data_IF_644842308689
#
_entry.id   IF_644842308689
#
_cell.length_a   1.000
_cell.length_b   1.000
_cell.length_c   1.000
_cell.angle_alpha   90.00
_cell.angle_beta   90.00
_cell.angle_gamma   90.00
#
_symmetry.space_group_name_H-M   'P 1'
#
loop_
_entity.id
_entity.type
_entity.pdbx_description
1 polymer ?
#
# COMPACT_ATOMS: atom_id res chain seq x y z
N UNK A 1 -30.03 63.70 41.13
CA UNK A 1 -29.49 63.14 40.19
C UNK A 1 -28.79 62.23 40.87
N UNK A 2 -29.06 60.69 40.44
CA UNK A 2 -28.57 59.25 39.53
C UNK A 2 -29.15 58.22 39.39
N UNK A 3 -29.72 58.18 38.39
CA UNK A 3 -30.12 56.70 37.88
C UNK A 3 -28.58 55.71 37.39
N UNK A 4 -29.04 54.22 38.37
CA UNK A 4 -28.16 53.37 37.89
C UNK A 4 -29.75 52.16 37.70
N UNK A 5 -29.33 51.68 36.47
CA UNK A 5 -30.41 50.39 36.00
C UNK A 5 -29.31 49.08 36.40
N UNK A 6 -30.25 48.17 36.51
CA UNK A 6 -29.76 46.79 36.63
C UNK A 6 -28.80 45.66 35.52
N UNK A 7 -27.61 45.52 35.76
CA UNK A 7 -26.79 44.74 34.97
C UNK A 7 -27.24 43.62 34.73
N UNK A 8 -27.70 43.31 33.64
CA UNK A 8 -28.66 42.18 33.27
C UNK A 8 -27.14 40.74 32.45
N UNK A 9 -26.75 40.14 33.53
CA UNK A 9 -25.67 38.89 33.09
C UNK A 9 -26.20 38.23 32.32
N UNK A 10 -26.13 38.02 30.67
CA UNK A 10 -26.44 37.10 30.22
C UNK A 10 -25.93 35.31 30.29
N UNK A 11 -27.03 34.67 30.19
CA UNK A 11 -26.52 33.31 29.55
C UNK A 11 -26.11 32.91 28.44
N UNK A 12 -25.11 33.06 28.87
CA UNK A 12 -24.22 32.87 27.30
C UNK A 12 -22.88 32.08 27.46
N UNK A 13 -22.51 31.05 28.42
CA UNK A 13 -21.25 30.60 28.46
C UNK A 13 -21.06 29.15 28.76
N UNK A 14 -21.82 28.56 27.80
CA UNK A 14 -21.44 26.57 27.99
C UNK A 14 -21.27 26.30 26.80
N UNK A 15 -21.54 26.53 25.42
CA UNK A 15 -21.35 26.65 24.11
C UNK A 15 -20.13 27.08 23.37
N UNK A 16 -19.40 28.14 23.84
CA UNK A 16 -18.48 28.25 23.07
C UNK A 16 -17.17 27.59 23.39
N UNK A 17 -16.56 26.68 24.12
CA UNK A 17 -15.60 26.36 24.83
C UNK A 17 -15.76 24.43 24.08
N UNK A 18 -16.87 23.96 23.26
CA UNK A 18 -16.97 22.83 22.65
C UNK A 18 -16.46 22.96 21.27
N UNK A 19 -16.19 24.02 20.82
CA UNK A 19 -15.64 24.33 19.14
C UNK A 19 -14.12 23.89 19.11
N UNK A 20 -13.49 25.00 20.08
CA UNK A 20 -12.17 24.24 19.82
C UNK A 20 -11.44 23.10 19.92
N UNK A 21 -12.56 22.17 20.49
CA UNK A 21 -11.85 21.13 21.45
C UNK A 21 -11.64 20.18 20.14
N UNK A 22 -13.18 20.36 19.36
CA UNK A 22 -13.60 19.49 17.99
C UNK A 22 -12.96 19.74 17.30
N UNK A 23 -12.15 20.87 16.66
CA UNK A 23 -10.84 21.50 15.79
C UNK A 23 -9.45 20.99 16.17
N UNK A 24 -9.22 20.73 17.56
CA UNK A 24 -8.15 19.86 17.95
C UNK A 24 -7.52 18.59 17.56
N UNK A 25 -9.14 18.07 17.62
CA UNK A 25 -9.06 16.35 17.38
C UNK A 25 -8.53 16.25 15.70
N UNK A 26 -8.93 17.47 14.98
CA UNK A 26 -8.81 17.08 13.45
C UNK A 26 -6.90 17.47 13.11
N UNK A 27 -6.59 17.78 14.09
CA UNK A 27 -5.01 18.65 13.99
C UNK A 27 -3.83 17.31 14.37
N UNK A 28 -4.56 16.42 14.96
CA UNK A 28 -3.73 14.98 15.73
C UNK A 28 -4.02 14.06 14.20
N UNK A 29 -2.58 14.64 13.95
CA UNK A 29 -2.63 13.62 12.70
C UNK A 29 -2.10 11.95 12.24
N UNK A 30 -2.77 11.34 12.11
CA UNK A 30 -3.15 10.00 11.38
C UNK A 30 -2.92 9.90 10.00
N UNK A 31 -3.17 8.66 9.48
CA UNK A 31 -3.59 8.57 8.32
C UNK A 31 -4.49 9.17 8.00
N UNK A 32 -4.65 10.01 6.71
CA UNK A 32 -6.08 10.45 6.29
C UNK A 32 -7.24 9.60 5.86
N UNK A 33 -8.39 10.09 6.86
CA UNK A 33 -9.47 9.28 6.45
C UNK A 33 -9.73 8.64 5.29
N UNK A 34 -9.41 9.08 4.09
CA UNK A 34 -9.76 8.99 2.55
C UNK A 34 -7.92 7.53 2.38
N UNK A 35 -6.74 7.74 2.83
CA UNK A 35 -6.76 6.46 2.73
C UNK A 35 -6.69 5.30 3.87
N UNK A 36 -7.48 5.66 5.05
CA UNK A 36 -7.87 4.10 5.53
C UNK A 36 -8.74 3.85 5.29
N UNK A 37 -9.54 4.21 4.37
CA UNK A 37 -10.91 3.45 3.97
C UNK A 37 -10.93 3.27 2.36
N UNK A 38 -9.28 3.56 1.79
CA UNK A 38 -8.72 3.15 0.11
C UNK A 38 -9.07 1.89 -0.14
N UNK A 39 -8.74 0.90 0.67
CA UNK A 39 -8.20 -0.31 0.75
C UNK A 39 -9.47 -0.77 1.84
N UNK A 40 -10.72 -2.15 1.50
CA UNK A 40 -11.08 -2.54 1.98
C UNK A 40 -11.20 -4.06 2.16
N UNK A 41 -11.81 -4.56 2.97
CA UNK A 41 -11.98 -6.49 3.27
C UNK A 41 -12.84 -6.72 2.21
N UNK A 42 -13.40 -5.76 1.09
CA UNK A 42 -14.04 -6.45 0.21
C UNK A 42 -13.43 -6.45 -1.32
N UNK A 43 -12.22 -5.67 -1.41
CA UNK A 43 -10.97 -5.89 -1.99
C UNK A 43 -9.89 -6.99 -1.97
N UNK A 44 -9.97 -7.55 -0.70
CA UNK A 44 -9.49 -8.31 -0.08
C UNK A 44 -10.46 -10.00 -0.66
N UNK A 45 -11.63 -9.91 -0.65
CA UNK A 45 -12.65 -10.68 -0.60
C UNK A 45 -12.40 -11.02 -2.22
N UNK A 46 -12.61 -9.66 -2.97
CA UNK A 46 -12.70 -10.04 -4.64
C UNK A 46 -11.21 -10.84 -5.39
N UNK A 47 -10.14 -10.15 -4.23
CA UNK A 47 -8.57 -10.97 -4.87
C UNK A 47 -8.85 -12.83 -4.25
N UNK A 48 -9.51 -13.37 -3.35
CA UNK A 48 -9.92 -14.52 -2.70
C UNK A 48 -10.71 -15.12 -3.95
N UNK A 49 -11.54 -14.41 -4.55
CA UNK A 49 -12.61 -15.11 -5.64
C UNK A 49 -11.70 -15.41 -7.14
N UNK A 50 -10.48 -14.31 -7.29
CA UNK A 50 -9.74 -14.41 -7.97
C UNK A 50 -8.43 -15.85 -8.32
N UNK A 51 -8.59 -16.18 -6.79
CA UNK A 51 -7.51 -17.02 -6.43
C UNK A 51 -8.33 -18.43 -6.54
N UNK A 52 -9.39 -18.44 -6.20
CA UNK A 52 -10.60 -19.53 -6.02
C UNK A 52 -10.89 -20.11 -7.50
N UNK A 53 -10.79 -19.39 -8.36
CA UNK A 53 -11.18 -19.02 -9.71
C UNK A 53 -10.02 -19.78 -10.79
N UNK A 54 -9.29 -19.68 -10.19
CA UNK A 54 -7.61 -20.33 -10.48
C UNK A 54 -7.68 -21.70 -10.58
N UNK A 55 -7.30 -22.50 -11.75
CA UNK A 55 -7.35 -24.27 -11.40
C UNK A 55 -5.83 -24.47 -10.72
N UNK A 56 -6.08 -25.53 -10.21
CA UNK A 56 -5.16 -25.92 -9.16
C UNK A 56 -3.72 -26.24 -9.57
N UNK A 57 -3.50 -27.05 -10.95
CA UNK A 57 -2.96 -27.46 -11.76
C UNK A 57 -3.04 -26.56 -13.13
N UNK A 58 -2.45 -25.78 -12.98
CA UNK A 58 -2.58 -24.55 -14.20
C UNK A 58 -0.78 -24.77 -14.61
N UNK A 59 -0.49 -24.14 -16.04
CA UNK A 59 0.68 -24.06 -16.33
C UNK A 59 1.21 -22.73 -14.96
N UNK A 60 2.76 -22.42 -15.90
CA UNK A 60 3.37 -21.15 -14.73
C UNK A 60 3.17 -19.90 -16.14
N UNK A 61 3.28 -18.83 -14.97
CA UNK A 61 3.57 -17.31 -15.69
C UNK A 61 4.55 -16.89 -15.12
N UNK A 62 5.11 -16.06 -16.56
CA UNK A 62 6.71 -15.28 -16.36
C UNK A 62 6.05 -14.30 -15.49
N UNK A 63 6.68 -13.16 -14.77
CA UNK A 63 6.02 -11.70 -14.18
C UNK A 63 7.13 -10.95 -13.61
N UNK A 64 7.34 -9.84 -13.73
CA UNK A 64 8.10 -9.03 -12.40
C UNK A 64 7.70 -8.94 -11.23
N UNK A 65 7.97 -9.13 -10.02
CA UNK A 65 7.54 -9.13 -9.07
C UNK A 65 8.93 -8.51 -7.82
N UNK A 66 8.37 -7.69 -7.16
CA UNK A 66 9.80 -7.43 -5.87
C UNK A 66 9.61 -8.71 -5.14
N UNK A 67 11.05 -8.73 -4.65
CA UNK A 67 11.06 -9.93 -3.68
C UNK A 67 11.20 -9.05 -2.08
N UNK A 68 10.71 -9.52 -0.57
CA UNK A 68 10.41 -8.79 0.28
C UNK A 68 12.07 -8.55 0.92
N UNK A 69 12.56 -9.42 0.60
CA UNK A 69 14.15 -9.28 1.39
C UNK A 69 13.95 -9.22 2.84
N UNK A 70 14.74 -8.02 3.40
CA UNK A 70 14.77 -7.26 4.18
C UNK A 70 14.19 -5.98 4.25
N UNK A 71 13.29 -5.65 3.27
CA UNK A 71 12.04 -4.07 3.50
C UNK A 71 11.47 -4.37 4.37
N UNK A 72 11.35 -2.97 5.00
CA UNK A 72 10.45 -2.80 6.19
C UNK A 72 8.99 -3.00 5.30
N UNK A 73 7.53 -3.00 6.10
CA UNK A 73 6.34 -3.14 5.33
C UNK A 73 5.64 -1.93 4.30
N UNK A 74 6.31 -0.57 4.46
CA UNK A 74 6.62 0.19 4.08
C UNK A 74 6.95 0.18 2.65
N UNK A 75 8.24 0.12 2.56
CA UNK A 75 9.33 0.19 1.50
C UNK A 75 8.55 -0.83 0.62
N UNK A 76 8.13 -2.39 1.40
CA UNK A 76 8.08 -3.30 0.63
C UNK A 76 6.63 -2.94 -0.04
N UNK A 77 5.62 -2.31 0.79
CA UNK A 77 4.63 -1.95 -0.06
C UNK A 77 4.23 -1.05 -1.30
N UNK A 78 5.39 0.02 -0.94
CA UNK A 78 5.76 0.88 -2.26
C UNK A 78 6.56 0.63 -2.74
N UNK A 79 7.28 -0.51 -2.90
CA UNK A 79 7.83 -0.80 -4.23
C UNK A 79 6.98 -2.09 -4.83
N UNK A 80 6.65 -2.96 -4.24
CA UNK A 80 5.87 -3.98 -4.69
C UNK A 80 4.22 -3.63 -5.73
N UNK A 81 3.80 -2.78 -5.00
CA UNK A 81 2.30 -2.19 -5.45
C UNK A 81 2.51 -1.58 -7.22
N UNK A 82 3.50 -1.36 -7.99
CA UNK A 82 3.49 -1.14 -8.94
C UNK A 82 3.43 -2.44 -9.97
N UNK A 83 4.03 -3.27 -9.27
CA UNK A 83 4.10 -5.02 -10.19
C UNK A 83 2.89 -5.14 -10.09
N UNK A 84 1.92 -5.21 -8.82
CA UNK A 84 0.67 -5.63 -8.55
C UNK A 84 0.00 -5.29 -9.32
N UNK A 85 -0.16 -3.97 -9.98
CA UNK A 85 -1.11 -3.04 -10.99
C UNK A 85 -0.71 -3.78 -11.90
N UNK A 86 0.44 -3.93 -12.54
CA UNK A 86 1.14 -3.81 -13.67
C UNK A 86 0.98 -6.28 -14.00
N UNK A 87 0.94 -6.68 -13.09
CA UNK A 87 0.45 -8.45 -12.62
C UNK A 87 -1.22 -8.44 -13.35
N UNK A 88 -2.33 -7.82 -12.41
CA UNK A 88 -3.39 -7.81 -12.85
C UNK A 88 -3.71 -6.68 -14.52
N UNK A 89 -3.10 -6.36 -14.97
CA UNK A 89 -3.15 -5.68 -16.25
C UNK A 89 -2.88 -6.83 -16.92
N UNK A 90 -1.41 -7.17 -17.13
CA UNK A 90 -1.15 -7.81 -17.87
C UNK A 90 -1.17 -9.84 -18.32
N UNK A 91 -1.41 -9.71 -17.35
CA UNK A 91 -1.38 -11.65 -16.76
C UNK A 91 -2.86 -12.19 -16.37
N UNK A 92 -3.72 -10.98 -15.98
CA UNK A 92 -4.82 -11.20 -15.77
C UNK A 92 -6.11 -11.24 -16.61
N UNK A 93 -5.97 -11.10 -17.67
CA UNK A 93 -7.06 -10.80 -18.49
C UNK A 93 -8.19 -11.96 -18.91
N UNK A 94 -9.36 -11.02 -18.62
CA UNK A 94 -10.67 -12.33 -18.76
C UNK A 94 -11.58 -11.24 -19.76
N UNK A 95 -12.92 -12.24 -20.11
CA UNK A 95 -13.87 -12.07 -21.18
C UNK A 95 -14.48 -10.75 -20.35
N UNK A 96 -14.93 -10.02 -21.76
CA UNK A 96 -14.97 -8.78 -21.28
C UNK A 96 -16.61 -8.93 -20.34
N UNK A 97 -17.40 -9.56 -20.21
CA UNK A 97 -18.81 -9.91 -19.34
C UNK A 97 -18.57 -10.48 -18.11
N UNK A 98 -17.51 -11.25 -17.86
CA UNK A 98 -16.85 -11.99 -16.99
C UNK A 98 -17.25 -11.08 -15.40
N UNK A 99 -16.92 -11.79 -14.44
CA UNK A 99 -17.17 -11.60 -13.06
C UNK A 99 -15.75 -11.20 -12.51
N UNK A 100 -14.59 -12.17 -13.11
CA UNK A 100 -13.12 -12.04 -12.78
C UNK A 100 -12.62 -10.82 -13.95
N UNK A 101 -12.75 -10.37 -14.65
CA UNK A 101 -13.12 -8.60 -15.41
C UNK A 101 -13.42 -8.09 -14.69
N UNK A 102 -14.86 -8.13 -14.07
CA UNK A 102 -15.07 -7.10 -13.16
C UNK A 102 -14.09 -6.69 -11.81
N UNK A 103 -14.00 -8.10 -11.11
CA UNK A 103 -13.15 -8.02 -9.96
C UNK A 103 -11.01 -7.22 -10.17
N UNK A 104 -11.01 -7.92 -11.33
CA UNK A 104 -9.81 -7.08 -11.69
C UNK A 104 -9.88 -5.88 -11.99
N UNK A 105 -10.82 -5.06 -12.63
CA UNK A 105 -11.22 -3.68 -12.64
C UNK A 105 -11.37 -2.87 -11.38
N UNK A 106 -12.24 -4.07 -10.72
CA UNK A 106 -12.30 -3.06 -9.08
C UNK A 106 -10.75 -2.82 -8.41
N UNK A 107 -9.85 -3.72 -8.51
CA UNK A 107 -8.37 -3.87 -7.94
C UNK A 107 -7.53 -2.57 -8.97
N UNK A 108 -7.74 -3.16 -10.12
CA UNK A 108 -6.66 -1.75 -10.80
C UNK A 108 -7.21 -0.19 -10.29
N UNK A 109 -8.44 0.01 -10.25
CA UNK A 109 -9.05 1.52 -9.73
C UNK A 109 -8.63 1.72 -8.26
N UNK A 110 -8.68 0.45 -7.44
CA UNK A 110 -8.55 0.91 -5.97
C UNK A 110 -7.05 0.96 -5.71
N UNK A 111 -6.01 0.06 -6.56
CA UNK A 111 -4.34 0.77 -6.52
C UNK A 111 -4.02 2.15 -6.65
N UNK A 112 -4.88 2.53 -8.42
CA UNK A 112 -4.94 3.76 -8.70
C UNK A 112 -5.71 4.53 -8.02
N UNK A 113 -6.34 4.73 -7.35
CA UNK A 113 -6.98 5.38 -6.39
C UNK A 113 -6.18 6.18 -5.17
N UNK A 114 -5.24 5.14 -4.82
CA UNK A 114 -4.11 5.25 -3.56
C UNK A 114 -3.20 6.09 -4.13
N UNK A 115 -2.79 6.28 -5.44
CA UNK A 115 -1.96 6.88 -5.99
C UNK A 115 -2.55 8.69 -6.22
N UNK A 116 -3.84 8.54 -6.86
CA UNK A 116 -4.05 9.93 -6.92
C UNK A 116 -4.77 10.62 -6.04
N UNK A 117 -5.05 9.41 -4.57
CA UNK A 117 -5.19 10.80 -3.34
C UNK A 117 -4.49 10.52 -2.82
N UNK A 118 -2.89 10.39 -2.60
CA UNK A 118 -1.90 10.62 -2.40
C UNK A 118 -1.95 9.66 -1.22
N UNK A 119 -2.12 8.47 -0.71
CA UNK A 119 -2.07 7.54 0.09
C UNK A 119 -0.98 6.58 0.13
N UNK A 120 -0.16 6.71 -0.89
CA UNK A 120 1.09 6.04 -1.28
C UNK A 120 1.86 6.64 -2.25
N UNK A 121 3.53 7.52 -1.76
CA UNK A 121 4.16 8.00 -2.32
C UNK A 121 4.64 7.05 -3.54
N UNK A 122 4.46 7.70 -5.22
CA UNK A 122 5.53 6.81 -6.17
C UNK A 122 7.03 7.17 -5.86
N UNK A 123 7.72 6.05 -6.53
CA UNK A 123 9.30 5.92 -6.01
C UNK A 123 9.83 7.45 -7.06
N UNK A 124 10.41 7.87 -5.98
CA UNK A 124 11.35 9.04 -6.35
C UNK A 124 12.51 8.57 -7.47
N UNK A 125 12.73 8.38 -8.61
CA UNK A 125 13.90 7.87 -9.23
C UNK A 125 15.21 8.56 -9.46
N UNK A 126 15.01 10.09 -8.82
CA UNK A 126 15.84 10.97 -8.54
C UNK A 126 16.93 10.79 -6.82
N UNK A 127 16.13 10.43 -6.24
CA UNK A 127 16.57 10.28 -4.47
C UNK A 127 16.53 8.70 -3.99
N UNK A 128 15.92 7.63 -4.98
CA UNK A 128 15.64 6.36 -4.27
C UNK A 128 16.01 5.62 -5.57
N UNK A 129 16.94 4.82 -5.66
CA UNK A 129 17.42 4.10 -6.46
C UNK A 129 16.35 3.31 -6.71
N UNK A 130 15.63 3.39 -8.02
CA UNK A 130 14.61 2.08 -8.77
C UNK A 130 14.62 0.96 -7.54
N UNK A 131 13.38 0.19 -7.39
CA UNK A 131 13.45 -0.95 -6.65
C UNK A 131 13.50 -2.20 -8.03
N UNK A 132 13.87 -1.30 -9.28
CA UNK A 132 14.05 -2.79 -10.40
C UNK A 132 15.34 -3.47 -9.69
N UNK A 133 16.02 -3.45 -9.24
CA UNK A 133 17.13 -4.09 -8.28
C UNK A 133 16.13 -4.99 -7.47
N UNK A 134 15.67 -5.23 -6.95
CA UNK A 134 15.07 -5.55 -6.22
C UNK A 134 13.58 -6.29 -6.79
N UNK A 135 13.19 -6.13 -7.94
CA UNK A 135 12.21 -6.78 -8.80
C UNK A 135 12.90 -7.97 -9.82
N UNK A 136 12.52 -8.96 -9.42
CA UNK A 136 12.91 -10.40 -10.35
C UNK A 136 12.08 -10.72 -11.07
N UNK A 137 12.30 -11.19 -11.95
CA UNK A 137 11.46 -12.23 -12.88
C UNK A 137 11.39 -13.34 -11.77
N UNK A 138 9.40 -13.56 -11.95
CA UNK A 138 9.15 -14.64 -11.20
C UNK A 138 8.53 -15.70 -12.18
N UNK A 139 8.90 -17.19 -11.71
CA UNK A 139 7.62 -17.70 -12.58
C UNK A 139 6.89 -18.57 -11.63
N UNK A 140 5.72 -18.80 -11.66
CA UNK A 140 4.63 -19.43 -10.39
C UNK A 140 3.46 -19.48 -11.11
N UNK A 141 2.45 -20.12 -10.42
CA UNK A 141 1.24 -20.54 -11.51
C UNK A 141 0.44 -19.14 -10.55
N UNK A 142 -0.46 -18.98 -11.79
CA UNK A 142 -1.73 -17.66 -11.46
C UNK A 142 -1.99 -17.32 -10.12
N UNK A 143 -2.33 -19.20 -9.78
CA UNK A 143 -3.17 -18.71 -8.12
C UNK A 143 -1.79 -18.23 -7.36
N UNK A 144 -0.65 -18.29 -6.96
CA UNK A 144 0.62 -17.86 -6.38
C UNK A 144 0.99 -16.60 -6.92
N UNK A 145 0.35 -16.61 -8.05
CA UNK A 145 0.91 -14.68 -8.22
C UNK A 145 -0.34 -13.65 -7.55
N UNK A 146 -1.21 -14.41 -7.84
CA UNK A 146 -2.19 -13.75 -6.91
C UNK A 146 -2.44 -13.65 -5.63
N UNK A 147 -2.06 -14.75 -4.98
CA UNK A 147 -1.70 -14.39 -3.58
C UNK A 147 -0.64 -13.55 -3.54
N UNK A 148 0.38 -13.60 -3.89
CA UNK A 148 1.48 -12.50 -4.08
C UNK A 148 1.06 -11.00 -3.54
N UNK A 149 0.25 -10.84 -4.93
CA UNK A 149 -0.74 -9.31 -4.86
C UNK A 149 -1.76 -9.59 -3.39
N UNK A 150 -2.62 -10.31 -3.31
CA UNK A 150 -3.11 -10.21 -2.09
C UNK A 150 -2.27 -10.18 -0.90
N UNK A 151 -1.27 -10.36 -0.87
CA UNK A 151 -0.01 -10.04 0.56
C UNK A 151 -0.02 -8.55 0.48
N UNK A 152 0.47 -8.37 -0.63
CA UNK A 152 0.77 -6.89 -0.93
C UNK A 152 -0.41 -6.20 -0.39
N UNK A 153 -2.23 -6.18 -0.84
CA UNK A 153 -3.15 -5.12 -0.67
C UNK A 153 -3.27 -5.39 0.94
N UNK A 154 -2.99 -6.49 1.43
CA UNK A 154 -3.59 -6.63 2.87
C UNK A 154 -2.21 -5.82 3.89
N UNK A 155 -1.07 -6.08 3.40
CA UNK A 155 -0.20 -5.42 3.94
C UNK A 155 -0.03 -3.70 4.07
N UNK A 156 -0.90 -2.62 2.91
CA UNK A 156 -1.23 -1.67 2.86
C UNK A 156 -2.67 -1.54 4.00
N UNK A 157 -3.04 -2.50 3.65
CA UNK A 157 -4.60 -2.40 4.66
C UNK A 157 -4.24 -2.31 5.44
N UNK A 158 -3.11 -3.15 6.12
CA UNK A 158 -2.93 -3.25 7.63
C UNK A 158 -2.13 -1.65 8.45
N UNK A 159 -1.04 -1.48 7.31
CA UNK A 159 -0.57 -0.13 7.41
C UNK A 159 -1.17 0.69 7.79
N UNK A 160 -2.45 1.37 6.94
CA UNK A 160 -3.70 1.99 6.93
C UNK A 160 -4.30 2.25 7.69
N UNK A 161 -4.72 0.70 8.75
CA UNK A 161 -5.68 1.00 9.66
C UNK A 161 -4.83 0.89 10.94
N UNK A 162 -3.59 0.57 11.50
CA UNK A 162 -3.32 0.10 12.41
C UNK A 162 -2.01 1.65 12.89
N UNK A 163 -1.79 2.22 11.43
CA UNK A 163 -1.03 3.50 12.30
C UNK A 163 -2.04 4.94 12.78
N UNK A 164 -1.23 5.24 13.75
CA UNK A 164 -1.46 5.86 14.76
C UNK A 164 -1.04 7.44 14.15
N UNK A 165 0.17 7.29 13.33
CA UNK A 165 1.17 8.65 12.38
C UNK A 165 1.11 8.15 11.10
N UNK A 166 0.93 9.45 10.23
CA UNK A 166 1.23 9.47 8.78
C UNK A 166 2.49 8.48 8.70
N UNK A 167 2.13 7.67 7.61
CA UNK A 167 3.22 6.82 7.12
C UNK A 167 4.50 7.57 6.47
N UNK A 168 5.54 7.44 6.88
CA UNK A 168 6.72 7.77 6.02
C UNK A 168 7.14 6.74 4.94
N UNK A 169 6.59 7.18 3.86
CA UNK A 169 7.16 6.91 2.84
C UNK A 169 8.53 6.95 2.01
N UNK A 170 9.64 7.57 2.64
CA UNK A 170 10.89 7.63 2.23
C UNK A 170 11.49 6.49 2.71
N UNK A 171 11.92 5.70 1.38
CA UNK A 171 12.54 4.69 1.93
C UNK A 171 13.91 4.00 0.88
N UNK A 172 15.07 5.48 0.81
CA UNK A 172 15.68 6.07 -0.03
C UNK A 172 16.90 4.47 0.63
N UNK A 173 17.25 4.68 1.82
CA UNK A 173 18.24 3.87 2.58
C UNK A 173 17.73 2.54 2.36
N UNK A 174 16.48 1.85 2.39
CA UNK A 174 16.29 0.50 2.17
C UNK A 174 16.48 0.17 0.52
N UNK A 175 16.31 0.71 -0.10
CA UNK A 175 16.69 0.69 -1.67
C UNK A 175 17.96 0.59 -2.11
N UNK A 176 18.93 1.36 -1.27
CA UNK A 176 20.10 1.46 -2.14
C UNK A 176 20.62 0.19 -0.85
N UNK A 177 20.37 -0.07 0.13
CA UNK A 177 21.33 -1.75 0.45
C UNK A 177 20.80 -2.87 0.00
N UNK A 178 20.45 -3.10 -0.82
CA UNK A 178 20.36 -3.86 -1.50
C UNK A 178 21.46 -4.34 -2.74
N UNK A 179 22.62 -3.70 -2.82
CA UNK A 179 23.72 -3.83 -3.11
C UNK A 179 24.47 -4.46 -2.05
N UNK A 180 24.44 -4.49 -1.15
CA UNK A 180 25.77 -4.95 -0.13
C UNK A 180 25.22 -6.70 -0.14
N UNK A 181 23.96 -7.32 -0.38
CA UNK A 181 23.42 -8.39 -0.05
C UNK A 181 23.93 -9.37 -1.26
N UNK A 182 23.36 -8.92 -2.34
CA UNK A 182 24.43 -9.48 -3.81
C UNK A 182 25.66 -9.35 -4.00
N UNK A 183 26.20 -8.87 -3.50
CA UNK A 183 27.43 -8.51 -3.75
C UNK A 183 27.83 -10.01 -2.63
N UNK A 184 27.57 -10.17 -1.65
CA UNK A 184 27.98 -11.03 -0.30
C UNK A 184 27.83 -12.65 -0.76
N UNK A 185 26.34 -12.80 -1.45
CA UNK A 185 26.12 -13.49 -1.87
C UNK A 185 27.09 -14.35 -3.16
N UNK A 186 27.36 -13.45 -3.80
CA UNK A 186 27.99 -13.86 -5.24
C UNK A 186 29.32 -13.69 -4.77
N UNK A 187 29.98 -13.53 -3.57
CA UNK A 187 31.30 -13.39 -2.94
C UNK A 187 31.58 -15.20 -2.18
N UNK A 188 30.25 -15.57 -1.67
CA UNK A 188 29.83 -16.76 -0.37
C UNK A 188 30.25 -17.90 -2.04
N UNK A 189 29.91 -17.92 -3.10
CA UNK A 189 29.47 -18.76 -4.24
C UNK A 189 30.68 -19.03 -4.69
N UNK A 190 31.56 -17.74 -5.12
CA UNK A 190 33.15 -17.95 -5.47
C UNK A 190 33.92 -18.89 -4.74
N UNK A 191 33.76 -19.06 -3.23
CA UNK A 191 35.05 -19.41 -2.56
C UNK A 191 34.67 -20.92 -2.12
N UNK A 192 33.46 -21.67 -2.84
CA UNK A 192 33.65 -23.15 -2.43
C UNK A 192 33.87 -24.23 -4.01
N UNK A 193 34.44 -23.48 -5.19
CA UNK A 193 35.36 -24.00 -5.91
C UNK A 193 36.43 -24.47 -6.52
N UNK A 194 37.54 -24.70 -5.46
CA UNK A 194 38.43 -25.32 -5.78
C UNK A 194 38.62 -25.73 -4.57
N UNK A 195 39.20 -27.40 -5.17
CA UNK A 195 39.67 -28.32 -4.67
C UNK A 195 39.47 -29.58 -5.47
#
# INVERSE_FOLDING_TARGET
VDTHKPLHYGKVAWHLCFFPILCFHLIMGGVPGPCRHSVTQEHLRILNRLIDNQLDHGCFIIYQFTERLNLSKVCYVKAALPQVLELLRTQFRYGRNSDNRRYVNTLEKAIYHLYSQGCISEINEELEESPSRLTKEAESSPKEALKKARQVIQMYMRLMTFSTHPVDWNCQSEYSVGDHLNRTQIAFTSTTGKD
#
